data_IF_193271047401
#
_entry.id   IF_193271047401
#
_cell.length_a   1.000
_cell.length_b   1.000
_cell.length_c   1.000
_cell.angle_alpha   90.00
_cell.angle_beta   90.00
_cell.angle_gamma   90.00
#
_symmetry.space_group_name_H-M   'P 1'
#
loop_
_entity.id
_entity.type
_entity.pdbx_description
1 polymer ?
#
# COMPACT_ATOMS: atom_id res chain seq x y z
N UNK A 1 -10.88 -1.20 29.38
CA UNK A 1 -9.98 -1.30 28.22
C UNK A 1 -10.07 -2.52 27.39
N UNK A 2 -9.95 -1.85 26.23
CA UNK A 2 -10.72 -3.51 25.04
C UNK A 2 -9.36 -4.32 25.18
N UNK A 3 -9.44 -5.81 25.75
CA UNK A 3 -8.47 -6.98 25.68
C UNK A 3 -7.73 -6.78 24.19
N UNK A 4 -8.51 -5.82 22.71
CA UNK A 4 -7.84 -6.14 21.52
C UNK A 4 -7.03 -4.90 21.07
N UNK A 5 -5.76 -5.32 20.35
CA UNK A 5 -5.09 -3.69 20.18
C UNK A 5 -6.01 -3.18 18.97
N UNK A 6 -5.44 -1.90 18.59
CA UNK A 6 -6.08 -0.74 17.61
C UNK A 6 -5.05 -0.53 17.12
N UNK A 7 -5.29 -0.53 15.55
CA UNK A 7 -4.42 -0.25 14.23
C UNK A 7 -5.03 1.17 13.89
N UNK A 8 -4.45 2.15 13.83
CA UNK A 8 -4.62 3.35 13.30
C UNK A 8 -4.38 3.66 12.18
N UNK A 9 -5.22 3.40 11.13
CA UNK A 9 -4.23 3.63 9.44
C UNK A 9 -5.25 4.68 8.41
N UNK A 10 -4.82 5.54 7.32
CA UNK A 10 -5.22 6.18 6.74
C UNK A 10 -6.09 5.29 5.19
N UNK A 11 -7.13 5.33 4.91
CA UNK A 11 -8.59 5.18 3.80
C UNK A 11 -7.16 4.04 2.94
N UNK A 12 -7.26 3.29 2.33
CA UNK A 12 -6.73 2.06 1.56
C UNK A 12 -5.25 2.15 1.61
N UNK A 13 -4.50 2.26 3.00
CA UNK A 13 -3.40 2.54 3.25
C UNK A 13 -2.20 1.01 2.89
N UNK A 14 -0.87 0.76 2.32
CA UNK A 14 -0.39 -0.10 2.02
C UNK A 14 0.17 -0.78 3.22
N UNK A 15 0.54 0.04 3.87
CA UNK A 15 1.31 -0.64 5.16
C UNK A 15 0.47 -1.01 6.23
N UNK A 16 -0.88 -0.61 6.12
CA UNK A 16 -1.85 -1.11 7.08
C UNK A 16 -2.16 -2.78 6.59
N UNK A 17 -2.62 -2.57 4.81
CA UNK A 17 -2.37 -4.01 4.79
C UNK A 17 -1.85 -5.05 4.43
N UNK A 18 -0.49 -4.90 4.77
CA UNK A 18 0.44 -6.08 5.36
C UNK A 18 -0.08 -6.41 6.57
N UNK A 19 -0.49 -5.75 7.32
CA UNK A 19 -1.02 -6.48 9.16
C UNK A 19 -2.55 -7.16 9.02
N UNK A 20 -3.13 -6.30 7.54
CA UNK A 20 -4.63 -7.30 7.19
C UNK A 20 -4.14 -8.25 6.82
N UNK A 21 -3.26 -9.00 5.71
CA UNK A 21 -2.72 -9.80 5.11
C UNK A 21 -2.22 -11.04 6.24
N UNK A 22 -1.44 -10.75 7.22
CA UNK A 22 -1.04 -11.76 8.48
C UNK A 22 -2.20 -12.00 9.21
N UNK A 23 -3.25 -10.99 9.51
CA UNK A 23 -4.62 -11.19 9.95
C UNK A 23 -5.58 -12.44 9.08
N UNK A 24 -5.38 -12.04 8.07
CA UNK A 24 -6.55 -13.00 6.65
C UNK A 24 -5.39 -14.51 6.72
N UNK A 25 -4.23 -14.53 6.58
CA UNK A 25 -3.32 -15.91 6.20
C UNK A 25 -3.54 -16.75 7.42
N UNK A 26 -4.10 -15.91 9.22
CA UNK A 26 -3.88 -16.50 9.94
C UNK A 26 -5.63 -16.84 10.66
N UNK A 27 -6.61 -16.30 9.79
CA UNK A 27 -8.00 -16.40 9.92
C UNK A 27 -8.40 -15.43 11.49
N UNK A 28 -7.72 -14.59 11.66
CA UNK A 28 -7.51 -13.76 13.20
C UNK A 28 -7.83 -12.20 12.62
N UNK A 29 -8.95 -12.23 11.69
CA UNK A 29 -9.08 -10.86 11.27
C UNK A 29 -10.21 -9.51 12.59
N UNK A 30 -10.34 -10.41 13.26
CA UNK A 30 -10.85 -10.02 14.74
C UNK A 30 -9.88 -9.41 15.78
N UNK A 31 -8.70 -10.60 15.52
CA UNK A 31 -7.45 -10.26 16.83
C UNK A 31 -7.54 -8.76 16.99
N UNK A 32 -7.25 -7.40 15.71
CA UNK A 32 -7.19 -6.61 16.14
C UNK A 32 -8.02 -5.14 15.32
N UNK A 33 -8.34 -4.24 16.03
CA UNK A 33 -9.14 -3.34 15.37
C UNK A 33 -9.07 -2.43 14.63
N UNK A 34 -8.98 -2.36 13.77
CA UNK A 34 -8.89 -1.67 12.34
C UNK A 34 -9.80 -0.03 12.09
N UNK A 35 -8.95 1.09 12.99
CA UNK A 35 -9.92 2.31 12.65
C UNK A 35 -9.55 3.64 11.97
N UNK A 36 -9.91 3.49 10.37
CA UNK A 36 -9.63 4.25 9.90
C UNK A 36 -9.53 6.37 10.54
N UNK A 37 -8.29 7.18 10.22
CA UNK A 37 -8.13 8.13 10.31
C UNK A 37 -8.12 9.03 9.30
N UNK A 38 -9.33 9.55 9.31
CA UNK A 38 -9.42 10.68 7.92
C UNK A 38 -8.62 11.96 8.51
N UNK A 39 -7.34 11.77 6.89
CA UNK A 39 -6.45 12.18 6.45
C UNK A 39 -6.91 13.71 6.00
N UNK A 40 -8.33 14.23 5.81
CA UNK A 40 -8.86 15.35 4.53
C UNK A 40 -8.84 16.39 5.79
N UNK A 41 -8.48 16.22 7.45
CA UNK A 41 -8.56 17.36 8.06
C UNK A 41 -7.31 17.89 9.19
N UNK A 42 -7.40 18.18 10.22
CA UNK A 42 -6.06 18.11 11.25
C UNK A 42 -6.39 17.23 12.14
N UNK A 43 -5.26 16.16 11.93
CA UNK A 43 -4.81 15.20 13.08
C UNK A 43 -5.72 15.31 14.59
N UNK A 44 -6.67 14.24 14.98
CA UNK A 44 -6.72 14.44 16.24
C UNK A 44 -5.79 14.96 17.05
N UNK A 45 -6.01 15.86 17.83
CA UNK A 45 -4.59 15.91 19.04
C UNK A 45 -4.95 14.68 20.13
N UNK A 46 -5.62 13.99 20.55
CA UNK A 46 -5.48 12.91 21.29
C UNK A 46 -4.83 11.64 20.61
N UNK A 47 -4.72 11.57 19.59
CA UNK A 47 -4.02 10.02 18.49
C UNK A 47 -2.67 11.15 18.34
N UNK A 48 -2.91 12.45 18.02
CA UNK A 48 -1.23 13.32 18.22
C UNK A 48 -0.53 13.25 19.62
N UNK A 49 -0.95 13.27 20.66
CA UNK A 49 -0.35 13.07 21.35
C UNK A 49 -0.19 11.68 21.99
N UNK A 50 -1.00 10.61 21.72
CA UNK A 50 -0.34 9.23 22.01
C UNK A 50 1.13 9.12 20.55
N UNK A 51 0.94 9.64 20.07
CA UNK A 51 2.34 9.33 18.93
C UNK A 51 3.01 10.40 18.97
N UNK A 52 3.23 10.79 19.90
CA UNK A 52 4.27 12.54 20.55
C UNK A 52 4.58 13.19 19.19
N UNK A 53 3.37 13.55 18.47
CA UNK A 53 3.53 14.25 17.34
C UNK A 53 4.13 13.75 15.85
N UNK A 54 3.92 12.44 15.73
CA UNK A 54 4.04 11.87 14.74
C UNK A 54 2.78 11.80 13.87
N UNK A 55 2.76 11.80 12.81
CA UNK A 55 1.59 11.90 11.86
C UNK A 55 1.56 10.39 10.71
N UNK A 56 2.59 9.74 10.53
CA UNK A 56 2.91 9.20 10.35
C UNK A 56 1.64 7.45 10.53
N UNK A 57 0.97 6.99 9.44
CA UNK A 57 0.30 5.32 9.72
C UNK A 57 0.91 4.88 8.63
N UNK A 58 0.99 3.70 9.48
CA UNK A 58 -0.15 2.92 10.57
C UNK A 58 0.15 3.35 11.81
N UNK A 59 0.17 3.18 12.87
CA UNK A 59 0.21 3.27 14.44
C UNK A 59 -1.05 1.90 14.75
N UNK A 60 0.19 1.02 16.17
CA UNK A 60 -0.71 0.08 16.76
C UNK A 60 -1.03 0.55 18.50
N UNK A 61 -1.88 1.01 18.74
CA UNK A 61 -2.15 0.67 20.53
C UNK A 61 -2.21 -0.52 20.92
N UNK A 62 -1.29 -1.05 21.56
CA UNK A 62 -1.76 -2.20 22.75
C UNK A 62 -2.82 -2.40 23.66
N UNK A 63 -3.63 -3.29 23.90
CA UNK A 63 -4.35 -3.50 24.96
C UNK A 63 -4.06 -2.40 26.28
N UNK A 64 -2.53 -1.85 26.80
CA UNK A 64 -1.68 -1.43 27.71
C UNK A 64 -1.95 0.12 27.25
N UNK A 65 -2.43 0.19 26.28
CA UNK A 65 -2.13 1.75 25.73
C UNK A 65 -0.69 2.19 25.28
N UNK A 66 0.33 1.28 24.80
CA UNK A 66 1.44 1.66 24.16
C UNK A 66 1.38 1.90 22.85
N UNK A 67 1.88 2.59 22.52
CA UNK A 67 2.23 3.11 20.63
C UNK A 67 3.16 2.33 20.34
N UNK A 68 2.87 1.57 19.46
CA UNK A 68 3.96 1.08 18.18
C UNK A 68 3.55 1.57 16.52
N UNK A 69 4.64 1.94 16.42
CA UNK A 69 4.85 2.50 14.65
C UNK A 69 5.62 1.64 14.33
N UNK A 70 5.72 2.72 12.60
CA UNK A 70 6.58 1.46 11.30
C UNK A 70 5.47 -0.02 11.21
N UNK A 71 5.66 -0.14 9.64
CA UNK A 71 4.57 -1.04 9.74
C UNK A 71 5.01 -2.31 10.00
N UNK A 72 6.50 -2.47 9.56
CA UNK A 72 7.44 -3.66 9.37
C UNK A 72 7.37 -3.90 10.59
N UNK A 73 7.66 -3.60 11.77
CA UNK A 73 7.69 -3.21 13.38
C UNK A 73 6.30 -3.70 13.80
N UNK A 74 5.44 -3.03 13.62
CA UNK A 74 3.97 -3.92 14.16
C UNK A 74 3.56 -4.89 13.58
N UNK A 75 4.28 -5.61 12.44
CA UNK A 75 3.68 -6.53 11.37
C UNK A 75 4.81 -8.01 12.26
N UNK A 76 6.31 -7.71 12.61
CA UNK A 76 6.72 -8.40 13.52
C UNK A 76 6.05 -8.17 14.86
N UNK A 77 5.79 -7.80 15.26
CA UNK A 77 5.25 -7.59 16.52
C UNK A 77 4.02 -8.62 16.77
N UNK A 78 3.33 -8.24 16.12
CA UNK A 78 2.08 -9.15 15.53
C UNK A 78 1.84 -10.61 15.09
N UNK A 79 2.62 -10.51 14.47
CA UNK A 79 3.70 -12.15 14.15
C UNK A 79 4.07 -12.98 15.16
N UNK A 80 4.93 -12.42 16.48
CA UNK A 80 5.55 -12.77 17.30
C UNK A 80 4.58 -13.22 18.60
N UNK A 81 3.29 -12.53 18.17
CA UNK A 81 2.01 -12.02 19.70
C UNK A 81 0.88 -13.06 19.47
N UNK A 82 0.75 -13.38 18.25
CA UNK A 82 -0.90 -13.92 17.69
C UNK A 82 -0.40 -15.12 17.54
N UNK A 83 -0.91 -16.50 18.29
CA UNK A 83 -1.20 -17.61 17.96
C UNK A 83 -1.00 -17.78 16.05
N UNK A 84 -0.06 -19.06 15.99
CA UNK A 84 -0.07 -19.55 14.60
C UNK A 84 0.81 -19.63 13.44
N UNK A 85 1.09 -20.05 12.53
CA UNK A 85 2.35 -20.27 11.94
C UNK A 85 2.87 -18.72 11.47
N UNK A 86 4.49 -18.76 11.70
CA UNK A 86 5.23 -17.62 11.84
C UNK A 86 5.24 -17.47 10.18
N UNK A 87 4.75 -15.70 9.52
CA UNK A 87 4.88 -15.65 8.58
C UNK A 87 6.24 -15.07 7.75
N UNK A 88 7.42 -15.07 8.93
CA UNK A 88 8.73 -15.00 8.57
C UNK A 88 9.36 -16.52 7.92
N UNK A 89 10.50 -16.53 7.49
CA UNK A 89 10.64 -17.84 7.06
C UNK A 89 11.41 -18.32 9.21
N UNK A 90 11.58 -19.30 9.06
CA UNK A 90 11.94 -20.52 10.10
C UNK A 90 13.62 -20.72 10.47
N UNK A 91 13.89 -20.51 9.10
CA UNK A 91 15.16 -20.95 9.21
C UNK A 91 15.73 -19.29 8.83
N UNK A 92 17.25 -19.29 9.18
CA UNK A 92 17.87 -18.10 10.03
C UNK A 92 18.42 -17.72 8.28
N UNK A 93 18.56 -18.51 7.50
CA UNK A 93 19.58 -17.79 6.00
C UNK A 93 18.12 -17.83 5.15
N UNK A 94 17.23 -18.06 5.13
CA UNK A 94 15.86 -17.92 4.44
C UNK A 94 15.30 -16.55 4.93
N UNK A 95 15.36 -16.38 5.54
CA UNK A 95 14.66 -15.04 6.72
C UNK A 95 15.66 -14.08 6.54
N UNK A 96 16.91 -14.19 6.46
CA UNK A 96 17.79 -13.20 5.52
C UNK A 96 17.64 -12.76 4.55
N UNK A 97 17.10 -13.53 3.69
CA UNK A 97 17.22 -13.42 2.61
C UNK A 97 16.00 -12.87 2.31
N UNK A 98 14.89 -13.31 2.99
CA UNK A 98 13.46 -12.29 3.05
C UNK A 98 13.75 -10.61 3.29
N UNK A 99 14.66 -10.25 4.32
CA UNK A 99 14.85 -9.27 5.02
C UNK A 99 16.25 -8.30 3.92
N UNK A 100 16.97 -9.37 2.98
CA UNK A 100 17.15 -8.32 2.12
C UNK A 100 16.51 -7.99 1.05
N UNK A 101 15.60 -8.53 0.57
CA UNK A 101 14.02 -8.68 -0.73
C UNK A 101 13.60 -7.19 0.23
N UNK A 102 12.75 -7.17 1.33
CA UNK A 102 12.88 -6.17 1.96
C UNK A 102 13.34 -5.03 2.22
N UNK A 103 14.38 -4.95 1.93
CA UNK A 103 14.67 -3.50 1.84
C UNK A 103 14.92 -2.87 0.70
N UNK A 104 14.56 -3.37 -0.03
CA UNK A 104 14.28 -2.97 -1.45
C UNK A 104 12.85 -2.32 -1.83
N UNK A 105 12.17 -3.10 -0.93
CA UNK A 105 10.79 -2.36 -1.01
C UNK A 105 10.44 -0.72 -0.67
N UNK A 106 11.54 0.17 0.14
CA UNK A 106 11.58 1.10 0.17
C UNK A 106 11.96 1.99 -0.83
N UNK A 107 12.89 2.10 -1.47
CA UNK A 107 13.27 2.96 -2.87
C UNK A 107 11.98 2.45 -4.32
N UNK A 108 11.47 0.78 -4.36
CA UNK A 108 10.43 0.78 -5.29
C UNK A 108 9.67 1.56 -4.34
N UNK A 109 8.96 1.58 -3.71
CA UNK A 109 7.49 1.93 -3.38
C UNK A 109 7.80 3.71 -3.31
N UNK A 110 8.63 3.90 -3.11
CA UNK A 110 9.20 5.78 -3.36
C UNK A 110 9.26 6.23 -4.96
N UNK A 111 10.05 5.36 -5.58
CA UNK A 111 9.53 5.82 -6.70
C UNK A 111 8.29 5.54 -7.74
N UNK A 112 7.37 4.85 -7.62
CA UNK A 112 6.00 4.56 -7.83
C UNK A 112 5.42 5.56 -7.47
N UNK A 113 5.27 6.23 -6.04
CA UNK A 113 4.40 7.39 -5.31
C UNK A 113 4.94 8.47 -6.42
N UNK A 114 6.07 8.90 -6.14
CA UNK A 114 7.10 9.99 -6.82
C UNK A 114 6.53 10.11 -8.53
N UNK A 115 6.04 8.94 -9.03
CA UNK A 115 6.04 8.56 -10.37
C UNK A 115 4.16 8.95 -10.55
N UNK A 116 3.40 8.58 -9.89
CA UNK A 116 1.95 9.16 -9.52
C UNK A 116 1.99 10.36 -9.72
N UNK A 117 2.47 11.08 -8.30
CA UNK A 117 2.60 12.40 -8.36
C UNK A 117 3.14 13.27 -9.11
N UNK A 118 4.35 12.92 -9.73
CA UNK A 118 4.60 13.91 -10.77
C UNK A 118 3.93 14.37 -11.86
N UNK A 119 3.35 15.97 -12.09
CA UNK A 119 2.98 16.45 -13.17
C UNK A 119 3.69 17.29 -14.42
N UNK A 120 5.21 16.66 -14.48
CA UNK A 120 5.61 17.17 -15.84
C UNK A 120 5.64 16.16 -16.42
N UNK A 121 4.99 15.98 -17.80
CA UNK A 121 5.20 15.29 -18.66
C UNK A 121 6.26 14.80 -19.41
N UNK A 122 7.36 15.67 -19.37
CA UNK A 122 8.84 15.26 -19.57
C UNK A 122 9.43 14.89 -19.10
N UNK A 123 8.82 14.33 -17.87
CA UNK A 123 9.84 14.04 -16.90
C UNK A 123 9.26 12.18 -16.52
N UNK A 124 8.06 11.91 -17.42
CA UNK A 124 7.15 10.59 -17.29
C UNK A 124 8.19 9.63 -18.14
N UNK A 125 9.32 9.92 -18.78
CA UNK A 125 9.68 8.73 -19.39
C UNK A 125 11.23 8.32 -17.72
N UNK A 126 11.36 9.26 -17.45
CA UNK A 126 12.43 8.97 -16.30
C UNK A 126 11.82 7.91 -15.36
N UNK A 127 10.71 8.45 -14.71
CA UNK A 127 10.15 7.88 -13.92
C UNK A 127 9.58 6.40 -14.39
N UNK A 128 9.79 6.21 -15.23
CA UNK A 128 9.27 4.75 -16.37
C UNK A 128 10.49 4.29 -16.03
N UNK A 129 11.21 4.53 -16.42
CA UNK A 129 13.04 3.89 -16.91
C UNK A 129 13.06 3.91 -15.32
N UNK A 130 13.07 4.70 -14.52
CA UNK A 130 13.15 3.87 -13.24
C UNK A 130 12.63 2.99 -12.57
N UNK A 131 11.30 3.19 -12.47
CA UNK A 131 10.29 2.05 -11.78
C UNK A 131 11.09 0.70 -12.87
N UNK A 132 11.40 0.59 -14.25
CA UNK A 132 11.47 -0.89 -15.09
C UNK A 132 12.77 -0.99 -14.47
N UNK A 133 13.86 -0.15 -13.94
CA UNK A 133 15.13 -0.46 -13.65
C UNK A 133 14.81 -1.67 -12.10
N UNK A 134 14.10 -0.83 -10.87
CA UNK A 134 13.48 -1.50 -10.11
C UNK A 134 12.95 -2.79 -9.78
N UNK A 135 12.54 -3.09 -11.21
CA UNK A 135 11.29 -3.98 -11.19
C UNK A 135 12.58 -5.24 -11.56
N UNK A 136 13.30 -4.94 -12.39
CA UNK A 136 14.64 -5.96 -12.99
C UNK A 136 15.34 -6.18 -12.35
N UNK A 137 15.79 -5.64 -11.03
CA UNK A 137 16.55 -5.66 -10.02
C UNK A 137 15.41 -6.62 -8.80
N UNK A 138 14.10 -6.56 -8.71
CA UNK A 138 13.68 -7.71 -7.92
C UNK A 138 13.53 -9.07 -9.10
N UNK A 139 13.66 -9.13 -10.28
CA UNK A 139 13.59 -10.21 -11.26
C UNK A 139 14.95 -10.59 -10.92
N UNK A 140 15.79 -9.93 -10.83
CA UNK A 140 17.35 -11.24 -10.63
C UNK A 140 17.47 -11.15 -9.67
N UNK A 141 16.67 -11.12 -8.47
CA UNK A 141 17.15 -10.99 -6.76
C UNK A 141 15.87 -12.67 -6.80
N UNK A 142 14.71 -11.78 -7.34
CA UNK A 142 13.80 -13.21 -7.11
C UNK A 142 14.37 -14.64 -7.89
N UNK A 143 14.94 -14.59 -8.67
CA UNK A 143 16.12 -15.57 -9.79
C UNK A 143 16.96 -16.02 -9.16
N UNK A 144 17.78 -15.71 -8.33
CA UNK A 144 18.91 -15.90 -7.97
C UNK A 144 18.65 -16.34 -6.14
N UNK A 145 17.75 -16.00 -5.94
CA UNK A 145 17.58 -16.22 -4.24
C UNK A 145 16.32 -17.28 -4.33
N UNK A 146 15.24 -17.11 -5.44
CA UNK A 146 13.96 -18.13 -4.42
C UNK A 146 14.33 -19.06 -4.86
N UNK A 147 13.40 -19.96 -4.60
CA UNK A 147 13.05 -21.44 -4.96
C UNK A 147 12.26 -22.23 -5.79
N UNK A 148 11.98 -20.74 -7.07
CA UNK A 148 11.68 -21.21 -8.39
C UNK A 148 10.19 -21.42 -8.25
N UNK A 149 9.47 -21.14 -7.50
CA UNK A 149 8.14 -21.34 -7.39
C UNK A 149 7.64 -20.35 -7.43
N UNK A 150 5.94 -19.98 -7.11
CA UNK A 150 5.62 -18.80 -7.94
C UNK A 150 5.59 -17.76 -6.66
N UNK A 151 6.35 -17.91 -5.27
CA UNK A 151 6.59 -17.12 -3.91
C UNK A 151 8.32 -17.00 -3.93
N UNK A 152 9.22 -16.22 -3.38
CA UNK A 152 10.26 -16.05 -2.79
C UNK A 152 10.83 -17.59 -2.39
N UNK A 153 9.59 -18.45 -1.27
CA UNK A 153 10.34 -19.46 -1.39
C UNK A 153 8.87 -20.99 -1.39
N UNK A 154 8.73 -21.58 -0.56
CA UNK A 154 7.44 -22.60 -0.86
C UNK A 154 6.06 -22.03 -0.53
N UNK A 155 6.14 -21.21 -0.12
CA UNK A 155 4.71 -20.29 0.64
C UNK A 155 4.61 -18.93 0.62
N UNK A 156 3.54 -18.32 0.59
CA UNK A 156 3.12 -17.01 0.57
C UNK A 156 4.30 -16.90 2.33
N UNK A 157 4.87 -15.86 2.52
CA UNK A 157 5.54 -15.66 3.65
C UNK A 157 5.82 -13.93 3.61
N UNK A 158 6.67 -13.54 4.72
CA UNK A 158 6.86 -12.25 5.23
C UNK A 158 7.79 -10.78 3.57
N UNK A 159 8.14 -11.67 3.05
CA UNK A 159 8.35 -10.70 1.58
C UNK A 159 7.20 -10.54 0.71
N UNK A 160 6.35 -11.61 0.67
CA UNK A 160 5.11 -11.36 0.09
C UNK A 160 4.11 -10.69 0.68
N UNK A 161 4.12 -10.69 1.71
CA UNK A 161 3.41 -9.71 3.08
C UNK A 161 3.29 -8.66 2.84
N UNK A 162 4.63 -7.95 2.63
CA UNK A 162 5.49 -6.83 2.67
C UNK A 162 5.43 -5.82 1.21
N UNK A 163 4.95 -6.73 -0.29
CA UNK A 163 5.15 -6.77 -1.30
C UNK A 163 4.01 -6.64 -1.95
N UNK A 164 2.74 -7.33 -1.84
CA UNK A 164 1.39 -7.62 -2.17
C UNK A 164 0.82 -5.75 -2.31
N UNK A 165 0.52 -5.68 -0.66
CA UNK A 165 0.06 -4.08 -0.93
C UNK A 165 0.36 -3.42 -1.54
N UNK A 166 2.38 -3.07 -2.13
CA UNK A 166 2.57 -2.41 -2.94
C UNK A 166 2.42 -1.96 -4.47
N UNK A 167 2.35 -3.74 -4.65
CA UNK A 167 1.79 -3.91 -6.06
C UNK A 167 0.46 -3.13 -6.52
N UNK A 168 -0.44 -3.87 -5.43
CA UNK A 168 -1.50 -3.26 -5.64
C UNK A 168 -1.65 -1.72 -5.51
N UNK A 169 -1.03 -1.03 -4.99
CA UNK A 169 -1.16 0.68 -5.07
C UNK A 169 -0.53 1.18 -6.71
N UNK A 170 0.40 0.33 -7.36
CA UNK A 170 0.96 0.58 -8.29
C UNK A 170 -0.25 0.30 -9.68
N UNK A 171 -1.55 -0.40 -9.06
CA UNK A 171 -2.95 0.06 -10.13
C UNK A 171 -3.21 1.52 -10.38
N UNK A 172 -2.51 2.38 -9.78
CA UNK A 172 -2.30 3.81 -9.70
C UNK A 172 -1.43 4.37 -11.54
N UNK A 173 -0.63 3.69 -11.22
CA UNK A 173 0.47 3.33 -12.35
C UNK A 173 -0.28 2.83 -13.31
N UNK A 174 -0.29 2.12 -13.60
CA UNK A 174 -1.47 1.12 -14.86
C UNK A 174 -2.85 1.98 -15.31
N UNK A 175 -3.67 2.77 -14.62
CA UNK A 175 -4.72 3.71 -14.55
C UNK A 175 -4.01 5.05 -15.09
N UNK A 176 -3.61 6.01 -14.47
CA UNK A 176 -2.86 7.00 -14.59
C UNK A 176 -1.80 7.41 -15.41
N UNK A 177 -1.09 6.31 -15.39
CA UNK A 177 0.22 6.53 -16.81
C UNK A 177 0.09 5.00 -17.43
N UNK A 178 -0.38 4.15 -17.62
CA UNK A 178 -0.75 3.46 -18.75
C UNK A 178 0.14 2.62 -18.68
N UNK A 179 1.05 1.96 -17.47
CA UNK A 179 2.20 1.53 -17.00
C UNK A 179 2.01 -0.13 -16.83
N UNK A 180 2.53 -1.01 -17.86
CA UNK A 180 2.31 -2.36 -17.37
C UNK A 180 3.97 -2.83 -17.41
N UNK A 181 4.51 -4.04 -17.28
CA UNK A 181 5.38 -4.69 -17.03
C UNK A 181 5.95 -4.81 -18.66
N UNK A 182 6.94 -4.77 -19.47
CA UNK A 182 7.19 -5.52 -20.49
C UNK A 182 7.17 -6.91 -20.33
N UNK A 183 6.70 -7.75 -21.91
CA UNK A 183 6.67 -9.51 -21.67
C UNK A 183 8.01 -10.06 -22.00
N UNK A 184 9.45 -9.06 -21.76
CA UNK A 184 10.62 -10.12 -22.19
C UNK A 184 10.72 -10.74 -20.70
N UNK A 185 12.08 -11.39 -20.89
CA UNK A 185 12.24 -12.02 -19.93
C UNK A 185 13.03 -11.59 -18.74
N UNK A 186 13.60 -10.17 -19.04
CA UNK A 186 14.10 -9.36 -17.98
C UNK A 186 13.60 -9.26 -16.53
N UNK A 187 11.92 -9.45 -17.04
CA UNK A 187 10.53 -9.43 -16.05
C UNK A 187 9.99 -10.40 -15.87
N UNK A 188 10.46 -11.81 -16.19
CA UNK A 188 9.52 -12.62 -15.82
C UNK A 188 9.06 -13.47 -14.77
N UNK A 189 10.51 -13.24 -13.88
CA UNK A 189 9.82 -14.16 -12.44
C UNK A 189 9.14 -12.85 -11.63
N UNK A 190 9.35 -11.72 -11.58
CA UNK A 190 8.55 -10.55 -10.88
C UNK A 190 7.44 -10.46 -11.47
N UNK A 191 7.34 -10.93 -12.56
CA UNK A 191 5.96 -10.44 -13.43
C UNK A 191 5.19 -11.74 -12.11
N UNK A 192 5.60 -12.94 -12.75
CA UNK A 192 4.60 -14.17 -12.34
C UNK A 192 4.84 -13.81 -10.75
N UNK A 193 5.44 -13.17 -9.94
CA UNK A 193 5.40 -13.03 -8.13
C UNK A 193 4.53 -12.36 -7.73
N UNK A 194 4.33 -11.49 -8.77
CA UNK A 194 3.50 -10.22 -8.21
C UNK A 194 2.21 -10.83 -8.87
N UNK A 195 2.00 -11.46 -9.97
CA UNK A 195 0.61 -12.04 -10.60
C UNK A 195 0.16 -12.74 -8.90
N UNK A 196 0.86 -14.05 -8.51
CA UNK A 196 0.67 -14.52 -7.46
C UNK A 196 0.41 -13.39 -6.25
N UNK A 197 1.02 -13.22 -5.85
CA UNK A 197 1.14 -12.31 -5.03
C UNK A 197 -0.37 -11.50 -4.94
N UNK A 198 -0.89 -10.57 -5.99
CA UNK A 198 -2.13 -10.08 -5.90
C UNK A 198 -3.34 -10.56 -6.42
N UNK A 199 -3.15 -12.23 -6.66
CA UNK A 199 -4.11 -13.48 -6.73
C UNK A 199 -4.38 -14.08 -5.39
N UNK A 200 -3.53 -13.93 -4.01
CA UNK A 200 -3.65 -14.62 -2.75
C UNK A 200 -4.86 -14.58 -2.14
N UNK A 201 -5.83 -15.31 -1.66
CA UNK A 201 -7.09 -15.16 -1.45
C UNK A 201 -6.83 -13.87 0.22
N UNK A 202 -5.66 -14.47 1.03
CA UNK A 202 -5.67 -13.05 1.94
C UNK A 202 -4.94 -11.79 2.07
N UNK A 203 -5.03 -11.78 0.33
CA UNK A 203 -4.72 -10.06 0.52
C UNK A 203 -5.88 -9.35 -0.50
N UNK A 204 -7.42 -9.63 -0.39
CA UNK A 204 -8.40 -9.18 -1.04
C UNK A 204 -9.14 -8.13 -0.11
N UNK A 205 -8.30 -7.22 0.78
CA UNK A 205 -9.15 -6.33 1.53
C UNK A 205 -9.56 -4.80 0.75
N UNK A 206 -8.75 -4.78 -0.75
CA UNK A 206 -8.95 -3.49 -1.33
C UNK A 206 -9.10 -3.71 -3.15
N UNK A 207 -9.81 -2.86 -3.65
CA UNK A 207 -10.33 -3.07 -4.89
C UNK A 207 -9.11 -2.46 -5.99
N UNK A 208 -8.73 -2.35 -7.00
CA UNK A 208 -8.47 -1.34 -8.20
C UNK A 208 -9.19 0.19 -8.38
N UNK A 209 -10.41 -0.52 -8.53
CA UNK A 209 -11.25 0.47 -8.03
C UNK A 209 -11.48 1.69 -7.32
N UNK A 210 -10.79 1.40 -5.83
CA UNK A 210 -11.29 1.71 -4.58
C UNK A 210 -9.83 2.64 -4.87
N UNK A 211 -8.68 2.04 -4.95
CA UNK A 211 -7.29 2.04 -4.96
C UNK A 211 -7.40 3.78 -5.85
N UNK A 212 -7.88 3.70 -7.29
CA UNK A 212 -7.71 4.31 -8.31
C UNK A 212 -8.74 5.61 -7.85
N UNK A 213 -9.77 6.05 -7.01
CA UNK A 213 -10.61 6.55 -6.51
C UNK A 213 -9.84 7.19 -5.80
N UNK A 214 -9.79 6.63 -4.77
CA UNK A 214 -9.37 6.93 -3.63
C UNK A 214 -8.01 8.20 -3.83
N UNK A 215 -6.50 7.28 -4.76
CA UNK A 215 -5.61 7.90 -5.04
C UNK A 215 -5.64 9.12 -6.26
N UNK A 216 -6.82 9.52 -6.49
CA UNK A 216 -6.58 10.35 -7.44
C UNK A 216 -6.06 12.01 -7.10
N UNK A 217 -6.05 12.35 -6.08
CA UNK A 217 -5.24 13.93 -5.63
C UNK A 217 -4.08 13.31 -5.58
N UNK A 218 -3.34 12.45 -4.98
CA UNK A 218 -1.71 11.80 -5.75
C UNK A 218 -1.54 11.87 -7.12
N UNK A 219 -2.27 11.19 -7.80
CA UNK A 219 -2.18 11.42 -9.39
C UNK A 219 -2.07 12.63 -9.90
N UNK A 220 -2.22 13.77 -9.12
CA UNK A 220 -2.32 15.09 -9.33
C UNK A 220 -1.81 16.38 -8.57
N UNK A 221 -0.41 15.47 -8.00
CA UNK A 221 0.43 15.75 -6.74
C UNK A 221 0.02 15.98 -5.68
N UNK A 222 -1.53 15.65 -5.07
CA UNK A 222 -1.72 16.28 -3.79
C UNK A 222 -1.64 14.98 -2.97
N UNK A 223 -0.53 14.68 -2.24
CA UNK A 223 -0.60 13.50 -1.11
C UNK A 223 -1.08 13.43 0.05
N UNK A 224 -1.39 12.75 0.50
CA UNK A 224 -1.61 12.49 2.00
C UNK A 224 -3.22 13.00 2.88
N UNK A 225 -3.70 12.99 1.67
CA UNK A 225 -4.96 14.14 1.81
C UNK A 225 -5.35 15.58 1.77
N UNK A 226 -4.31 16.01 1.41
CA UNK A 226 -4.00 17.61 0.61
C UNK A 226 -4.48 17.84 -0.30
N UNK A 227 -5.67 19.07 -0.49
CA UNK A 227 -6.15 19.51 -1.62
C UNK A 227 -5.46 19.82 -2.84
N UNK A 228 -5.86 19.63 -3.76
CA UNK A 228 -5.54 20.00 -5.39
C UNK A 228 -5.88 21.12 -5.26
N UNK A 229 -5.10 22.02 -6.21
CA UNK A 229 -5.50 23.88 -6.58
C UNK A 229 -7.27 23.84 -7.46
N UNK A 230 -8.15 24.37 -6.86
CA UNK A 230 -9.35 24.37 -6.96
C UNK A 230 -10.51 23.41 -7.01
N UNK A 231 -10.33 22.48 -5.82
CA UNK A 231 -10.80 21.49 -5.44
C UNK A 231 -11.40 22.04 -3.86
N UNK A 232 -12.24 21.21 -3.25
CA UNK A 232 -12.59 21.65 -1.90
C UNK A 232 -12.94 20.40 -1.38
N UNK A 233 -12.80 18.99 -1.97
CA UNK A 233 -12.98 17.77 -1.53
C UNK A 233 -11.61 17.01 -1.49
N UNK A 234 -11.07 16.35 -0.70
CA UNK A 234 -10.13 15.11 -1.12
C UNK A 234 -10.81 13.83 -1.48
N UNK A 235 -10.35 13.28 -2.93
CA UNK A 235 -10.84 12.43 -2.98
C UNK A 235 -10.37 11.16 -2.16
N UNK A 236 -9.99 11.31 -0.56
CA UNK A 236 -9.86 10.55 0.35
C UNK A 236 -10.81 10.60 1.11
N UNK A 237 -12.28 11.85 1.02
CA UNK A 237 -13.27 12.14 1.72
C UNK A 237 -13.63 10.95 2.09
N UNK A 238 -14.47 10.52 3.24
CA UNK A 238 -15.62 9.00 3.07
C UNK A 238 -16.53 8.86 2.39
N UNK A 239 -17.35 10.39 2.20
CA UNK A 239 -18.52 10.21 1.90
C UNK A 239 -18.84 11.78 0.39
N UNK A 240 -19.62 11.36 -0.44
CA UNK A 240 -19.65 10.15 -1.09
C UNK A 240 -19.10 8.90 -0.85
N UNK A 241 -19.67 7.54 -0.63
CA UNK A 241 -18.49 6.40 -0.55
C UNK A 241 -18.26 6.25 -1.69
N UNK A 242 -16.97 5.73 -1.97
CA UNK A 242 -16.00 5.68 -4.06
C UNK A 242 -17.51 4.63 -4.33
N UNK A 243 -17.79 3.93 -4.01
CA UNK A 243 -19.01 2.97 -4.72
C UNK A 243 -19.83 4.07 -5.71
N UNK A 244 -20.52 4.81 -5.28
CA UNK A 244 -21.30 5.70 -5.60
C UNK A 244 -20.55 6.85 -6.57
N UNK A 245 -19.00 6.90 -6.74
CA UNK A 245 -18.28 7.94 -7.33
C UNK A 245 -17.99 7.51 -9.14
N UNK A 246 -17.83 8.05 -9.71
CA UNK A 246 -17.78 7.99 -10.83
C UNK A 246 -16.03 7.34 -11.23
N UNK A 247 -15.61 6.38 -12.09
CA UNK A 247 -13.99 6.68 -12.36
C UNK A 247 -13.62 7.79 -12.59
N UNK A 248 -12.55 8.19 -12.19
CA UNK A 248 -12.05 9.27 -12.20
C UNK A 248 -10.71 9.33 -13.70
N UNK A 249 -10.86 10.65 -14.14
CA UNK A 249 -10.23 10.69 -15.78
C UNK A 249 -8.49 9.94 -15.78
N UNK A 250 -8.71 9.28 -16.89
CA UNK A 250 -7.12 8.40 -16.56
C UNK A 250 -5.99 9.64 -16.91
N UNK A 251 -6.07 10.39 -18.13
CA UNK A 251 -5.00 11.48 -18.22
C UNK A 251 -5.01 12.65 -17.23
N UNK A 252 -4.23 12.24 -16.59
CA UNK A 252 -3.69 12.86 -15.16
C UNK A 252 -2.93 14.03 -15.69
N UNK A 253 -2.79 14.64 -17.07
CA UNK A 253 -2.12 15.52 -17.53
C UNK A 253 -2.92 16.48 -17.93
N UNK A 254 -3.82 16.40 -18.75
CA UNK A 254 -5.18 17.14 -18.80
C UNK A 254 -6.04 17.52 -18.13
N UNK A 255 -5.46 17.90 -17.13
CA UNK A 255 -5.94 19.30 -16.09
C UNK A 255 -6.33 18.60 -14.96
N UNK A 256 -7.46 19.61 -13.74
CA UNK A 256 -7.56 18.76 -12.91
C UNK A 256 -9.57 18.30 -12.80
N UNK A 257 -9.75 17.16 -12.88
CA UNK A 257 -11.75 17.39 -12.61
C UNK A 257 -12.13 18.03 -11.56
N UNK A 258 -13.17 18.30 -11.47
CA UNK A 258 -13.75 19.06 -10.41
C UNK A 258 -14.49 18.19 -9.53
N UNK A 259 -14.52 18.77 -8.28
CA UNK A 259 -15.64 17.81 -7.17
C UNK A 259 -16.71 17.27 -7.45
N UNK A 260 -17.91 17.92 -8.49
CA UNK A 260 -18.43 17.58 -8.80
C UNK A 260 -18.62 16.50 -10.03
N UNK A 261 -17.58 16.34 -10.88
CA UNK A 261 -17.71 15.66 -11.76
C UNK A 261 -16.31 14.44 -11.51
N UNK A 262 -15.84 14.30 -10.14
CA UNK A 262 -15.21 13.03 -9.13
C UNK A 262 -16.92 12.21 -8.15
N UNK A 263 -17.58 12.80 -8.10
CA UNK A 263 -18.81 12.73 -7.49
C UNK A 263 -18.51 12.80 -5.76
N UNK A 264 -18.05 13.94 -5.49
CA UNK A 264 -17.68 14.22 -4.01
C UNK A 264 -17.98 15.30 -3.42
N UNK A 265 -19.52 15.75 -4.27
CA UNK A 265 -20.47 16.57 -3.56
C UNK A 265 -21.92 15.87 -2.86
N UNK A 266 -21.73 15.95 -1.97
CA UNK A 266 -23.41 15.09 -1.61
C UNK A 266 -24.28 15.45 -2.80
N UNK A 267 -25.32 15.03 -3.36
CA UNK A 267 -26.65 15.41 -3.71
C UNK A 267 -27.58 15.94 -2.59
N UNK A 268 -27.67 17.17 -2.73
CA UNK A 268 -28.68 18.04 -1.58
C UNK A 268 -30.05 17.31 -1.67
#
# INVERSE_FOLDING_TARGET
MTDTPTVYHIPVCPFSQRLEILLALRDQQDAVRFEVVDITRPRDPALLAKTRGTTALPVLETPGGVILKESLVILRYLDEVLPGPRLRRADPLEHAVESMLIVKEGPFTMAGYLWVMNQDPDARGAHRDKMLALYRDLDGFLRAEGAGGPWLFDEFGLAEAVFTPIFMRFWFLGYYEGFDLPSDDAYARVRDWRAACMAHPAAQQVTEEQIVKLYHDYALGAGNGALVPGRSVSSFAFDPPWQDRPWPPRDKYAGTATDAALGLLRLG
#
